data_IF_534518168003
#
_entry.id   IF_534518168003
#
_cell.length_a   1.000
_cell.length_b   1.000
_cell.length_c   1.000
_cell.angle_alpha   90.00
_cell.angle_beta   90.00
_cell.angle_gamma   90.00
#
_symmetry.space_group_name_H-M   'P 1'
#
loop_
_entity.id
_entity.type
_entity.pdbx_description
1 polymer ?
#
# COMPACT_ATOMS: atom_id res chain seq x y z
N UNK A 1 17.92 -0.41 15.78
CA UNK A 1 16.77 -0.72 16.11
C UNK A 1 17.13 0.25 17.92
N UNK A 2 16.68 1.76 17.39
CA UNK A 2 16.58 2.48 18.60
C UNK A 2 14.89 2.90 18.84
N UNK A 3 14.10 2.63 20.09
CA UNK A 3 13.46 3.08 20.54
C UNK A 3 13.14 4.24 20.77
N UNK A 4 12.52 4.86 20.27
CA UNK A 4 12.29 6.99 20.62
C UNK A 4 11.04 7.03 21.56
N UNK A 5 11.57 6.98 22.82
CA UNK A 5 10.48 7.69 23.73
C UNK A 5 9.90 9.27 23.18
N UNK A 6 8.26 8.85 23.50
CA UNK A 6 7.33 10.12 22.97
C UNK A 6 7.58 11.07 24.98
N UNK A 7 7.67 11.94 24.78
CA UNK A 7 7.87 13.27 26.06
C UNK A 7 6.82 13.90 25.72
N UNK A 8 5.53 14.08 26.68
CA UNK A 8 4.44 14.82 26.59
C UNK A 8 4.95 16.53 26.35
N UNK A 9 4.68 17.36 25.65
CA UNK A 9 4.16 18.40 25.86
C UNK A 9 2.83 18.53 26.02
N UNK A 10 2.61 19.85 27.17
CA UNK A 10 1.39 19.45 27.61
C UNK A 10 0.18 20.78 26.28
N UNK A 11 -1.04 20.33 26.66
CA UNK A 11 -1.63 21.68 26.20
C UNK A 11 -1.77 22.99 26.94
N UNK A 12 -1.86 24.00 26.10
CA UNK A 12 -2.74 25.40 26.32
C UNK A 12 -1.97 26.26 25.63
N UNK A 13 -2.69 26.86 24.40
CA UNK A 13 -2.73 28.62 24.76
C UNK A 13 -3.69 28.49 23.24
N UNK A 14 -4.44 29.77 24.00
CA UNK A 14 -6.04 30.50 23.40
C UNK A 14 -5.69 31.01 21.62
N UNK A 15 -6.65 30.98 21.10
CA UNK A 15 -7.22 31.47 20.15
C UNK A 15 -6.91 33.22 20.13
N UNK A 16 -6.70 33.86 19.48
CA UNK A 16 -6.72 35.23 18.85
C UNK A 16 -6.41 35.37 17.32
N UNK A 17 -7.76 35.66 17.18
CA UNK A 17 -7.73 36.77 15.64
C UNK A 17 -8.31 38.02 15.29
N UNK A 18 -6.69 38.44 14.41
CA UNK A 18 -6.70 39.95 14.46
C UNK A 18 -7.75 40.76 13.77
N UNK A 19 -8.32 41.50 14.47
CA UNK A 19 -8.92 42.23 13.72
C UNK A 19 -8.99 43.63 13.05
N UNK A 20 -9.69 43.67 11.36
CA UNK A 20 -8.53 44.65 10.69
C UNK A 20 -8.83 46.06 11.37
N UNK A 21 -7.81 46.70 11.38
CA UNK A 21 -7.70 48.38 11.48
C UNK A 21 -6.89 48.82 11.05
N UNK A 22 -7.10 49.61 9.59
CA UNK A 22 -6.83 50.92 8.71
C UNK A 22 -5.99 52.06 9.73
N UNK A 23 -4.93 51.72 9.13
CA UNK A 23 -4.28 53.46 8.70
C UNK A 23 -3.24 53.57 7.29
N UNK A 24 -3.06 54.72 6.95
CA UNK A 24 -2.31 55.03 5.62
C UNK A 24 -1.37 55.85 6.51
N UNK A 25 -0.33 55.32 6.04
CA UNK A 25 1.17 56.67 5.89
C UNK A 25 2.35 55.87 5.11
N UNK A 26 2.51 56.54 4.34
CA UNK A 26 4.40 56.25 3.19
C UNK A 26 5.26 56.05 3.87
N UNK A 27 6.14 54.75 2.69
CA UNK A 27 7.37 55.21 3.35
C UNK A 27 8.27 53.63 3.28
N UNK A 28 8.69 53.70 1.42
CA UNK A 28 9.75 52.49 1.59
C UNK A 28 10.62 51.44 2.78
N UNK A 29 10.22 50.43 2.73
CA UNK A 29 11.12 49.89 3.73
C UNK A 29 10.30 48.16 3.19
N UNK A 30 10.87 47.57 2.21
CA UNK A 30 10.15 45.84 2.32
C UNK A 30 11.07 45.25 2.95
N UNK A 31 10.10 45.15 4.37
CA UNK A 31 10.49 44.35 5.24
C UNK A 31 9.62 42.91 5.06
N UNK A 32 10.33 42.26 4.13
CA UNK A 32 10.75 40.74 3.81
C UNK A 32 10.53 40.23 5.66
N UNK A 33 8.97 39.85 5.69
CA UNK A 33 8.73 38.88 6.93
C UNK A 33 8.89 38.07 6.34
N UNK A 34 9.61 37.07 6.16
CA UNK A 34 10.14 35.57 6.02
C UNK A 34 9.78 35.12 6.64
N UNK A 35 8.27 34.65 6.65
CA UNK A 35 7.31 33.62 6.87
C UNK A 35 7.85 32.00 6.56
N UNK A 36 8.55 31.49 7.58
CA UNK A 36 9.18 30.37 7.43
C UNK A 36 8.62 29.30 6.91
N UNK A 37 8.27 29.07 5.83
CA UNK A 37 7.08 28.58 5.10
C UNK A 37 7.51 27.25 5.44
N UNK A 38 7.20 26.47 6.44
CA UNK A 38 7.18 25.31 6.63
C UNK A 38 6.37 24.49 6.26
N UNK A 39 6.05 23.23 6.05
CA UNK A 39 5.01 22.31 5.60
C UNK A 39 4.75 21.31 6.69
N UNK A 40 3.40 21.85 6.71
CA UNK A 40 2.76 21.26 8.17
C UNK A 40 2.37 20.06 7.92
N UNK A 41 2.41 19.35 8.99
CA UNK A 41 2.23 17.98 8.97
C UNK A 41 3.67 16.73 8.55
N UNK A 42 4.47 17.73 7.56
CA UNK A 42 5.58 16.55 7.06
C UNK A 42 6.87 16.93 8.33
N UNK A 43 7.23 15.58 8.57
CA UNK A 43 8.80 15.57 8.84
C UNK A 43 9.83 14.71 8.43
N UNK A 44 10.65 15.23 8.47
CA UNK A 44 11.71 13.85 7.55
C UNK A 44 12.13 13.31 8.22
N UNK A 45 13.58 12.43 8.13
CA UNK A 45 14.03 10.93 8.82
C UNK A 45 14.29 10.96 10.08
N UNK A 46 14.67 12.10 10.53
CA UNK A 46 14.87 12.57 12.28
C UNK A 46 13.61 12.79 12.90
N UNK A 47 12.39 13.13 12.56
CA UNK A 47 11.05 13.79 13.24
C UNK A 47 10.72 15.28 13.19
N UNK A 48 12.40 15.80 12.75
CA UNK A 48 12.61 17.37 12.63
C UNK A 48 11.11 17.62 11.38
N UNK A 49 10.71 19.30 11.74
CA UNK A 49 9.81 19.57 10.37
C UNK A 49 10.32 20.34 9.33
N UNK A 50 9.91 19.71 8.26
CA UNK A 50 10.50 19.94 6.62
C UNK A 50 10.59 21.76 7.05
N UNK A 51 11.69 22.11 6.77
CA UNK A 51 11.85 23.90 6.58
C UNK A 51 12.42 24.31 4.99
N UNK A 52 13.03 23.18 4.68
CA UNK A 52 13.91 23.41 2.91
C UNK A 52 12.63 22.72 1.81
N UNK A 53 12.29 22.89 1.34
CA UNK A 53 11.34 22.18 0.51
C UNK A 53 11.93 22.09 -0.38
N UNK A 54 13.28 22.41 -1.10
CA UNK A 54 14.44 21.93 -2.29
C UNK A 54 15.30 20.97 -1.57
N UNK A 55 15.42 20.40 -0.49
CA UNK A 55 16.04 19.36 -0.46
C UNK A 55 15.43 17.88 0.43
N UNK A 56 14.01 17.63 0.58
CA UNK A 56 13.27 16.83 0.94
C UNK A 56 12.18 16.95 -0.09
N UNK A 57 11.58 15.41 -0.63
CA UNK A 57 10.65 15.24 -1.23
C UNK A 57 11.08 15.74 -3.08
N UNK A 58 9.94 15.73 -3.72
CA UNK A 58 9.87 16.17 -4.99
C UNK A 58 10.77 14.64 -5.91
N UNK A 59 10.88 15.17 -7.12
CA UNK A 59 11.09 14.28 -8.02
C UNK A 59 12.49 13.55 -7.37
N UNK A 60 12.83 14.11 -7.18
CA UNK A 60 14.87 13.11 -6.96
C UNK A 60 14.19 11.70 -5.56
N UNK A 61 13.51 12.07 -4.80
CA UNK A 61 12.69 11.09 -4.08
C UNK A 61 11.53 10.34 -5.11
N UNK A 62 11.04 10.65 -5.62
CA UNK A 62 9.70 10.18 -6.79
C UNK A 62 10.31 9.20 -7.80
N UNK A 63 11.16 9.43 -7.76
CA UNK A 63 11.67 8.73 -8.99
C UNK A 63 12.58 7.48 -8.36
N UNK A 64 12.98 7.61 -7.43
CA UNK A 64 13.19 6.00 -6.91
C UNK A 64 12.24 4.77 -6.75
N UNK A 65 10.74 6.04 -5.85
CA UNK A 65 9.74 4.77 -5.95
C UNK A 65 9.29 4.69 -7.40
N UNK A 66 9.48 5.20 -8.37
CA UNK A 66 8.97 4.47 -9.93
C UNK A 66 10.06 3.69 -10.07
N UNK A 67 11.35 3.46 -9.73
CA UNK A 67 11.98 2.49 -10.20
C UNK A 67 11.57 1.33 -9.47
N UNK A 68 11.50 1.41 -7.99
CA UNK A 68 11.04 -0.15 -7.00
C UNK A 68 9.71 -0.20 -7.58
N UNK A 69 8.67 0.13 -8.50
CA UNK A 69 7.33 0.35 -8.70
C UNK A 69 8.05 -0.83 -9.95
N UNK A 70 8.79 -0.06 -11.17
CA UNK A 70 9.24 -0.86 -12.23
C UNK A 70 9.48 -2.10 -12.08
N UNK A 71 10.21 -2.80 -10.72
CA UNK A 71 10.93 -3.46 -9.98
C UNK A 71 9.43 -4.31 -9.66
N UNK A 72 8.72 -4.33 -9.07
CA UNK A 72 7.39 -4.36 -8.99
C UNK A 72 6.24 -5.21 -9.88
N UNK A 73 6.26 -4.42 -11.02
CA UNK A 73 5.83 -4.78 -11.87
C UNK A 73 6.34 -5.72 -12.81
N UNK A 74 7.85 -5.64 -12.83
CA UNK A 74 8.40 -6.79 -13.84
C UNK A 74 8.23 -8.27 -12.91
N UNK A 75 8.68 -7.82 -11.67
CA UNK A 75 8.36 -9.37 -10.83
C UNK A 75 6.95 -9.60 -10.94
N UNK A 76 6.30 -9.13 -10.42
CA UNK A 76 4.93 -9.87 -10.71
C UNK A 76 4.22 -10.11 -11.55
N UNK A 77 4.53 -9.27 -12.74
CA UNK A 77 3.89 -9.56 -14.35
C UNK A 77 4.54 -11.38 -14.54
N UNK A 78 5.86 -11.09 -14.44
CA UNK A 78 6.35 -12.41 -14.41
C UNK A 78 6.00 -13.62 -13.44
N UNK A 79 5.56 -12.90 -12.84
CA UNK A 79 4.73 -14.35 -11.55
C UNK A 79 3.65 -14.86 -12.34
N UNK A 80 2.68 -13.66 -12.47
CA UNK A 80 1.10 -13.93 -12.81
C UNK A 80 0.99 -14.28 -14.13
N UNK A 81 1.54 -14.05 -15.51
CA UNK A 81 1.44 -14.42 -16.76
C UNK A 81 1.55 -15.54 -16.98
N UNK A 82 2.54 -16.26 -16.62
CA UNK A 82 3.11 -17.34 -17.10
C UNK A 82 2.81 -18.90 -16.15
N UNK A 83 2.21 -18.37 -14.76
CA UNK A 83 1.81 -19.14 -14.07
C UNK A 83 1.23 -20.45 -14.03
N UNK A 84 -0.12 -19.91 -15.33
CA UNK A 84 -0.55 -21.36 -15.91
C UNK A 84 0.21 -22.54 -16.64
N UNK A 85 1.43 -21.98 -16.92
CA UNK A 85 2.40 -22.72 -17.42
C UNK A 85 3.24 -23.93 -16.66
N UNK A 86 3.04 -23.74 -15.65
CA UNK A 86 3.71 -24.19 -14.44
C UNK A 86 2.53 -25.03 -13.74
N UNK A 87 1.39 -24.48 -13.58
CA UNK A 87 0.57 -25.00 -12.74
C UNK A 87 0.68 -26.73 -13.89
N UNK A 88 -0.12 -26.42 -14.73
CA UNK A 88 -0.14 -27.22 -15.92
C UNK A 88 0.75 -28.01 -16.41
N UNK A 89 2.21 -27.63 -16.85
CA UNK A 89 3.32 -28.47 -17.05
C UNK A 89 4.12 -28.95 -16.18
N UNK A 90 4.67 -28.35 -15.47
CA UNK A 90 5.57 -28.95 -13.85
C UNK A 90 4.75 -29.91 -13.07
N UNK A 91 3.47 -29.18 -12.48
CA UNK A 91 2.13 -29.55 -11.31
C UNK A 91 1.71 -30.30 -11.89
N UNK A 92 1.56 -30.93 -13.12
CA UNK A 92 0.22 -31.50 -13.87
C UNK A 92 -0.36 -31.48 -13.28
N UNK A 93 -1.12 -30.32 -13.39
CA UNK A 93 -2.47 -29.71 -12.55
C UNK A 93 -3.60 -30.08 -13.88
N UNK A 94 -4.74 -30.14 -13.76
CA UNK A 94 -5.77 -30.07 -15.24
C UNK A 94 -5.72 -28.56 -15.57
N UNK A 95 -6.22 -28.04 -16.98
CA UNK A 95 -6.12 -26.70 -17.00
C UNK A 95 -7.19 -26.11 -16.63
N UNK A 96 -8.59 -26.57 -16.17
CA UNK A 96 -9.01 -26.04 -15.45
C UNK A 96 -9.49 -26.02 -13.97
N UNK A 97 -8.57 -26.54 -13.36
CA UNK A 97 -8.08 -26.68 -11.80
C UNK A 97 -6.66 -25.56 -11.48
N UNK A 98 -5.84 -25.38 -12.72
CA UNK A 98 -4.71 -24.56 -12.69
C UNK A 98 -5.74 -23.24 -13.23
N UNK A 99 -6.67 -22.77 -13.63
CA UNK A 99 -7.43 -21.51 -13.98
C UNK A 99 -7.80 -21.31 -12.87
N UNK A 100 -8.34 -22.11 -12.33
CA UNK A 100 -9.56 -21.89 -10.88
C UNK A 100 -8.47 -21.43 -9.41
N UNK A 101 -7.17 -21.90 -9.48
CA UNK A 101 -6.33 -21.67 -8.60
C UNK A 101 -5.47 -20.05 -8.83
N UNK A 102 -5.49 -19.90 -10.14
CA UNK A 102 -4.53 -18.66 -10.69
C UNK A 102 -6.02 -17.54 -10.38
N UNK A 103 -7.38 -17.70 -10.69
CA UNK A 103 -8.20 -16.61 -10.46
C UNK A 103 -8.82 -16.53 -8.69
N UNK A 104 -8.51 -17.46 -7.77
CA UNK A 104 -8.25 -17.49 -6.67
C UNK A 104 -7.17 -16.77 -5.94
N UNK A 105 -5.98 -16.97 -6.93
CA UNK A 105 -4.99 -16.02 -6.50
C UNK A 105 -5.42 -14.47 -6.53
N UNK A 106 -5.49 -13.94 -7.69
CA UNK A 106 -5.82 -13.09 -8.32
C UNK A 106 -7.61 -12.26 -7.35
N UNK A 107 -8.27 -12.95 -7.04
CA UNK A 107 -9.20 -12.55 -6.09
C UNK A 107 -8.48 -12.08 -5.06
N UNK A 108 -7.38 -12.64 -3.97
CA UNK A 108 -6.74 -12.30 -2.87
C UNK A 108 -5.95 -10.94 -3.46
N UNK A 109 -4.90 -11.13 -4.18
CA UNK A 109 -4.37 -10.28 -4.48
C UNK A 109 -5.25 -8.95 -4.48
N UNK A 110 -6.46 -8.54 -5.19
CA UNK A 110 -7.38 -7.44 -5.12
C UNK A 110 -7.60 -7.07 -3.83
N UNK A 111 -8.08 -8.30 -2.79
CA UNK A 111 -8.82 -8.02 -1.72
C UNK A 111 -7.67 -7.30 -0.62
N UNK A 112 -6.31 -8.16 -0.57
CA UNK A 112 -5.03 -7.71 0.13
C UNK A 112 -5.32 -5.79 0.94
N UNK A 113 -5.03 -5.15 -0.37
CA UNK A 113 -5.66 -3.61 -0.48
C UNK A 113 -6.14 -3.19 1.05
N UNK A 114 -7.35 -3.31 0.55
CA UNK A 114 -8.26 -3.03 2.33
C UNK A 114 -7.79 -2.90 2.97
N UNK A 115 -7.27 -4.40 3.62
CA UNK A 115 -6.55 -5.30 4.87
C UNK A 115 -5.47 -3.83 5.12
N UNK A 116 -4.59 -3.91 4.11
CA UNK A 116 -3.72 -3.35 4.08
C UNK A 116 -3.84 -2.27 4.45
N UNK A 117 -4.57 -1.19 3.82
CA UNK A 117 -4.98 0.22 4.39
C UNK A 117 -5.62 0.39 5.58
N UNK A 118 -6.43 -0.26 6.22
CA UNK A 118 -6.61 -0.22 7.85
C UNK A 118 -5.38 -0.80 8.35
N UNK A 119 -4.18 -1.53 8.21
CA UNK A 119 -3.69 -2.04 8.33
C UNK A 119 -2.46 -0.21 9.01
N UNK A 120 -2.07 0.11 7.77
CA UNK A 120 -1.69 1.59 7.58
C UNK A 120 -1.94 2.31 8.18
N UNK A 121 -2.98 2.75 8.46
CA UNK A 121 -3.82 3.98 9.35
C UNK A 121 -3.46 3.43 11.16
N UNK A 122 -3.67 2.29 11.42
CA UNK A 122 -3.40 1.70 12.42
C UNK A 122 -2.02 2.12 13.55
N UNK A 123 -1.06 1.07 12.80
CA UNK A 123 0.17 1.21 13.36
C UNK A 123 1.18 1.33 13.10
N UNK A 124 1.29 1.94 11.64
CA UNK A 124 3.02 1.70 11.10
C UNK A 124 3.45 2.96 9.58
N UNK A 125 1.59 3.42 9.73
CA UNK A 125 2.27 4.42 8.47
C UNK A 125 2.84 4.17 6.89
N UNK A 126 2.61 4.58 5.63
CA UNK A 126 3.20 4.14 4.40
C UNK A 126 4.51 3.79 4.60
N UNK A 127 5.39 4.45 5.09
CA UNK A 127 7.31 4.23 4.61
C UNK A 127 7.08 2.60 5.27
N UNK A 128 6.94 2.41 6.70
CA UNK A 128 6.89 1.34 7.26
C UNK A 128 6.74 0.24 6.93
N UNK A 129 4.95 0.30 6.15
CA UNK A 129 4.20 -0.87 5.67
C UNK A 129 5.11 -1.53 3.96
N UNK A 130 4.86 -0.16 3.10
CA UNK A 130 5.89 -0.50 2.24
C UNK A 130 7.39 -1.63 2.85
N UNK A 131 8.16 -1.15 3.73
CA UNK A 131 9.31 -1.85 3.94
C UNK A 131 8.60 -3.34 4.32
N UNK A 132 7.70 -3.35 5.22
CA UNK A 132 7.45 -4.71 5.73
C UNK A 132 6.64 -5.48 4.56
N UNK A 133 6.17 -4.83 3.49
CA UNK A 133 5.20 -5.56 2.50
C UNK A 133 6.56 -5.88 1.21
N UNK A 134 7.54 -5.04 1.42
CA UNK A 134 8.35 -5.79 -0.15
C UNK A 134 9.52 -6.68 0.96
N UNK A 135 9.39 -6.59 2.48
CA UNK A 135 10.44 -7.80 3.04
C UNK A 135 9.49 -8.89 2.93
N UNK A 136 8.05 -9.58 3.30
CA UNK A 136 6.93 -10.54 2.90
C UNK A 136 7.33 -10.69 1.19
N UNK A 137 7.40 -9.37 0.32
CA UNK A 137 7.49 -10.00 -0.94
C UNK A 137 8.74 -10.65 -1.21
N UNK A 138 9.96 -10.37 -0.88
CA UNK A 138 11.12 -11.28 -1.03
C UNK A 138 11.11 -12.32 -0.91
N UNK A 139 10.84 -12.52 0.82
CA UNK A 139 10.32 -13.91 1.35
C UNK A 139 9.53 -14.37 0.86
N UNK A 140 8.70 -14.10 0.01
CA UNK A 140 7.71 -14.98 -1.17
C UNK A 140 8.50 -15.36 -2.12
N UNK A 141 9.04 -14.45 -3.20
CA UNK A 141 10.08 -14.74 -3.68
C UNK A 141 11.21 -15.85 -3.82
N UNK A 142 11.84 -16.07 -2.36
CA UNK A 142 12.95 -16.98 -1.77
C UNK A 142 12.11 -18.56 -1.63
N UNK A 143 11.09 -18.41 -1.07
CA UNK A 143 10.36 -19.72 -0.43
C UNK A 143 9.99 -20.55 -2.30
N UNK A 144 9.49 -19.34 -2.92
CA UNK A 144 8.70 -19.55 -4.42
C UNK A 144 10.19 -20.74 -5.28
N UNK A 145 11.00 -19.63 -5.27
CA UNK A 145 12.77 -20.19 -6.34
C UNK A 145 13.22 -21.52 -5.44
N UNK A 146 12.90 -21.60 -3.71
CA UNK A 146 13.05 -22.83 -2.60
C UNK A 146 12.13 -23.92 -3.85
N UNK A 147 11.40 -23.82 -3.38
CA UNK A 147 9.97 -24.77 -3.67
C UNK A 147 10.27 -25.17 -5.44
N UNK A 148 10.72 -24.90 -5.84
CA UNK A 148 10.42 -25.03 -7.94
C UNK A 148 12.39 -25.25 -7.78
N UNK A 149 13.24 -25.27 -6.74
CA UNK A 149 14.93 -25.67 -6.50
C UNK A 149 14.94 -27.27 -6.24
N UNK A 150 14.23 -27.48 -5.49
CA UNK A 150 14.38 -29.29 -4.89
C UNK A 150 13.86 -30.06 -6.29
N UNK A 151 12.79 -29.85 -6.69
CA UNK A 151 12.18 -30.55 -7.56
C UNK A 151 13.40 -30.55 -9.27
N UNK A 152 13.63 -29.42 -9.71
CA UNK A 152 14.36 -29.26 -10.71
C UNK A 152 15.80 -30.10 -10.55
N UNK A 153 16.21 -29.94 -9.06
CA UNK A 153 17.67 -30.99 -8.68
C UNK A 153 17.10 -32.25 -9.48
N UNK A 154 16.21 -33.08 -8.47
CA UNK A 154 15.74 -33.65 -8.51
C UNK A 154 15.10 -34.43 -9.51
N UNK A 155 14.79 -33.90 -10.80
CA UNK A 155 14.55 -33.91 -12.22
C UNK A 155 15.69 -34.09 -13.10
N UNK A 156 16.76 -33.36 -13.00
CA UNK A 156 18.03 -33.58 -13.84
C UNK A 156 18.82 -34.85 -13.26
N UNK A 157 18.47 -34.91 -12.32
CA UNK A 157 19.07 -36.43 -11.41
C UNK A 157 18.33 -37.64 -12.49
N UNK A 158 17.34 -37.34 -12.40
CA UNK A 158 16.44 -38.62 -12.77
C UNK A 158 16.49 -38.45 -14.63
N UNK A 159 16.72 -37.60 -15.07
CA UNK A 159 17.12 -37.28 -16.92
C UNK A 159 18.44 -37.88 -16.62
N UNK A 160 19.71 -37.67 -15.81
CA UNK A 160 20.65 -38.31 -16.25
C UNK A 160 21.19 -39.68 -15.96
N UNK A 161 20.50 -40.54 -14.95
CA UNK A 161 20.77 -41.77 -14.81
C UNK A 161 19.99 -42.35 -16.09
N UNK A 162 20.87 -42.98 -17.13
CA UNK A 162 20.06 -44.01 -17.95
C UNK A 162 19.67 -44.89 -17.69
N UNK A 163 18.97 -45.59 -16.63
CA UNK A 163 17.99 -46.66 -16.64
C UNK A 163 17.01 -46.79 -16.76
N UNK A 164 16.24 -46.67 -17.65
CA UNK A 164 14.99 -46.45 -18.63
C UNK A 164 14.43 -47.42 -17.42
N UNK A 165 13.12 -46.57 -16.68
CA UNK A 165 12.19 -46.91 -16.33
C UNK A 165 11.65 -46.52 -15.13
N UNK A 166 11.92 -45.89 -14.56
CA UNK A 166 11.35 -44.87 -13.31
C UNK A 166 10.65 -43.75 -13.86
N UNK A 167 9.53 -43.63 -13.86
CA UNK A 167 8.47 -42.82 -14.08
C UNK A 167 8.97 -41.62 -13.21
N UNK A 168 9.16 -40.53 -13.41
CA UNK A 168 9.57 -39.22 -12.45
C UNK A 168 8.41 -39.14 -11.80
N UNK A 169 8.29 -39.10 -10.32
CA UNK A 169 7.93 -39.56 -9.85
C UNK A 169 6.25 -38.08 -9.66
N UNK A 170 5.53 -38.31 -10.24
CA UNK A 170 4.89 -36.68 -10.16
C UNK A 170 4.94 -35.87 -8.61
N UNK A 171 4.82 -34.46 -8.70
CA UNK A 171 4.95 -33.71 -7.51
C UNK A 171 4.42 -34.02 -5.91
N UNK A 172 5.40 -34.13 -5.00
CA UNK A 172 4.87 -34.36 -3.44
C UNK A 172 3.91 -33.49 -3.22
N UNK A 173 2.74 -34.08 -2.41
CA UNK A 173 1.99 -32.91 -1.71
C UNK A 173 2.03 -31.85 -1.30
N UNK A 174 3.75 -32.36 -0.34
CA UNK A 174 4.16 -31.17 0.43
C UNK A 174 4.65 -29.76 -0.37
N UNK A 175 5.78 -30.23 -1.55
CA UNK A 175 5.85 -29.40 -2.55
C UNK A 175 4.88 -28.90 -2.95
N UNK A 176 3.70 -29.13 -3.54
CA UNK A 176 2.63 -28.56 -4.00
C UNK A 176 1.99 -27.57 -2.99
N UNK A 177 1.87 -27.87 -2.12
CA UNK A 177 1.40 -26.93 -0.58
C UNK A 177 2.42 -25.77 -0.30
N UNK A 178 3.58 -26.32 0.06
CA UNK A 178 4.91 -25.15 0.06
C UNK A 178 4.78 -24.05 -1.33
N UNK A 179 4.66 -24.72 -2.64
CA UNK A 179 4.47 -23.48 -3.44
C UNK A 179 3.70 -22.40 -3.58
N UNK A 180 2.21 -23.13 -3.30
CA UNK A 180 1.32 -22.13 -3.35
C UNK A 180 0.99 -21.33 -1.93
N UNK A 181 1.53 -21.47 -0.44
CA UNK A 181 2.00 -21.13 0.68
C UNK A 181 2.84 -19.84 0.03
N UNK A 182 4.07 -20.12 -0.76
CA UNK A 182 4.64 -19.14 -1.07
C UNK A 182 3.84 -17.78 -2.06
N UNK A 183 3.76 -18.54 -2.97
CA UNK A 183 2.84 -17.96 -3.91
C UNK A 183 1.84 -17.03 -3.76
N UNK A 184 1.07 -16.82 -1.97
CA UNK A 184 0.30 -16.41 -2.03
C UNK A 184 1.33 -15.20 -1.04
N UNK A 185 1.85 -15.92 0.10
CA UNK A 185 3.07 -15.14 0.53
C UNK A 185 3.97 -13.67 -0.67
N UNK A 186 3.50 -14.35 -1.68
CA UNK A 186 4.44 -12.97 -2.42
C UNK A 186 3.05 -12.15 -3.09
N UNK A 187 2.31 -12.79 -3.35
CA UNK A 187 0.63 -11.51 -3.76
C UNK A 187 0.33 -10.66 -2.66
N UNK A 188 0.49 -11.35 -1.29
CA UNK A 188 0.22 -10.47 -0.33
C UNK A 188 1.18 -9.34 0.20
N UNK A 189 2.63 -9.83 -0.08
CA UNK A 189 3.26 -8.84 -0.47
C UNK A 189 3.75 -7.28 -1.52
N UNK A 190 3.32 -8.12 -2.35
CA UNK A 190 3.36 -7.32 -3.91
C UNK A 190 1.96 -6.33 -3.47
N UNK A 191 0.91 -6.88 -3.27
CA UNK A 191 -0.62 -6.17 -2.97
C UNK A 191 -0.37 -4.89 -2.11
N UNK A 192 0.26 -5.75 -0.77
CA UNK A 192 0.33 -4.46 0.37
C UNK A 192 1.51 -3.13 0.01
N UNK A 193 2.55 -3.91 -1.23
CA UNK A 193 3.82 -2.67 -1.53
C UNK A 193 2.71 -1.58 -2.29
N UNK A 194 1.92 -1.86 -3.55
CA UNK A 194 1.63 -0.98 -4.62
C UNK A 194 0.66 0.08 -3.89
N UNK A 195 -0.27 -0.03 -2.71
CA UNK A 195 -1.30 0.47 -2.12
C UNK A 195 -0.54 1.78 -1.53
N UNK A 196 0.51 1.17 -1.06
CA UNK A 196 1.35 2.32 0.34
C UNK A 196 1.94 2.96 -0.81
N UNK A 197 3.20 2.80 -1.56
CA UNK A 197 3.87 2.82 -2.45
C UNK A 197 3.02 4.54 -3.54
N UNK A 198 1.85 4.27 -3.84
CA UNK A 198 1.25 5.27 -4.76
C UNK A 198 0.88 6.29 -3.99
N UNK A 199 0.71 5.72 -2.72
CA UNK A 199 0.07 7.26 -1.37
C UNK A 199 1.60 7.66 -1.25
N UNK A 200 2.63 7.28 -0.63
CA UNK A 200 3.51 7.70 -0.51
C UNK A 200 4.59 8.23 -1.17
N UNK A 201 4.61 8.10 -2.61
CA UNK A 201 4.76 8.76 -3.48
C UNK A 201 4.51 9.84 -4.02
N UNK A 202 2.87 10.02 -4.24
CA UNK A 202 1.88 11.32 -4.04
C UNK A 202 2.37 12.08 -3.19
N UNK A 203 2.61 11.80 -1.81
CA UNK A 203 3.14 12.82 -0.84
C UNK A 203 4.58 12.89 -0.49
N UNK A 204 4.90 12.79 -1.92
CA UNK A 204 6.32 13.47 -1.98
C UNK A 204 6.22 14.69 -2.58
N UNK A 205 5.53 14.96 -2.91
CA UNK A 205 4.84 16.52 -3.76
C UNK A 205 3.63 17.04 -2.88
N UNK A 206 4.09 18.85 -2.79
CA UNK A 206 2.90 19.29 -2.09
C UNK A 206 2.13 20.05 -2.76
N UNK A 207 0.92 19.62 -2.16
CA UNK A 207 -0.63 20.36 -3.46
C UNK A 207 -0.51 21.56 -3.11
N UNK A 208 -0.59 22.68 -1.88
CA UNK A 208 -0.13 23.36 -1.56
C UNK A 208 0.82 24.74 -2.55
N UNK A 209 1.32 24.15 -3.28
CA UNK A 209 2.00 24.50 -4.20
C UNK A 209 1.62 24.30 -5.97
N UNK A 210 1.52 25.25 -6.43
CA UNK A 210 0.64 25.41 -8.08
C UNK A 210 1.92 24.71 -8.80
N UNK A 211 3.15 24.68 -8.56
CA UNK A 211 4.10 24.28 -9.03
C UNK A 211 4.42 22.51 -8.83
N UNK A 212 4.42 22.01 -7.64
CA UNK A 212 4.63 20.75 -7.20
C UNK A 212 3.38 20.01 -7.44
N UNK A 213 1.77 20.51 -7.29
CA UNK A 213 0.70 19.77 -7.57
C UNK A 213 0.49 19.45 -9.09
N UNK A 214 1.43 20.04 -10.33
CA UNK A 214 1.59 19.83 -11.28
C UNK A 214 2.55 18.61 -11.64
N UNK A 215 3.57 18.95 -10.85
CA UNK A 215 4.43 17.50 -10.54
C UNK A 215 3.87 16.42 -10.25
N UNK A 216 2.88 16.12 -9.23
CA UNK A 216 2.37 15.18 -8.53
C UNK A 216 1.58 14.42 -9.74
N UNK A 217 0.93 15.01 -10.64
CA UNK A 217 0.25 14.79 -12.01
C UNK A 217 1.16 14.05 -12.85
N UNK A 218 1.95 14.53 -13.64
CA UNK A 218 3.44 14.44 -14.37
C UNK A 218 3.80 13.05 -13.54
N UNK A 219 3.94 12.65 -12.01
CA UNK A 219 4.42 11.76 -11.51
C UNK A 219 3.92 10.02 -11.78
N UNK A 220 2.43 10.25 -11.68
CA UNK A 220 1.25 9.29 -11.74
C UNK A 220 1.24 8.84 -13.25
N UNK A 221 1.46 10.04 -14.49
CA UNK A 221 2.15 9.51 -15.59
C UNK A 221 3.24 8.60 -15.85
N UNK A 222 4.41 9.23 -15.13
CA UNK A 222 5.69 8.27 -15.28
C UNK A 222 5.19 7.32 -14.25
N UNK A 223 4.40 6.99 -13.50
CA UNK A 223 4.28 5.72 -12.77
C UNK A 223 4.03 4.46 -13.22
N UNK A 224 2.60 5.02 -14.15
CA UNK A 224 2.26 4.13 -14.93
C UNK A 224 2.71 4.10 -16.21
N UNK A 225 3.99 4.70 -17.22
CA UNK A 225 4.29 4.65 -17.90
C UNK A 225 5.74 3.55 -17.99
N UNK A 226 6.36 4.03 -16.47
CA UNK A 226 7.53 2.76 -15.84
C UNK A 226 7.01 1.64 -15.47
N UNK A 227 5.96 1.65 -15.07
CA UNK A 227 4.86 0.03 -14.54
C UNK A 227 4.86 -1.06 -16.35
N UNK A 228 4.28 0.09 -16.88
CA UNK A 228 4.36 -0.93 -18.58
C UNK A 228 5.47 -1.04 -18.96
N UNK A 229 6.67 -0.17 -18.87
CA UNK A 229 7.83 -1.12 -18.97
C UNK A 229 8.52 -1.78 -18.18
N UNK A 230 8.38 -2.24 -16.93
CA UNK A 230 8.45 -3.41 -16.45
C UNK A 230 7.66 -4.65 -16.48
N UNK A 231 6.21 -4.33 -16.90
CA UNK A 231 5.56 -5.44 -17.96
C UNK A 231 6.07 -6.01 -19.21
N UNK A 232 6.29 -5.19 -19.71
CA UNK A 232 7.24 -5.61 -20.90
C UNK A 232 8.37 -6.48 -20.92
N UNK A 233 9.34 -5.62 -19.85
CA UNK A 233 10.50 -6.52 -19.90
C UNK A 233 10.25 -7.76 -19.09
N UNK A 234 9.56 -7.74 -18.11
CA UNK A 234 8.68 -9.37 -17.84
C UNK A 234 8.48 -10.16 -18.71
N UNK A 235 7.60 -9.86 -20.08
CA UNK A 235 7.34 -11.00 -21.16
C UNK A 235 8.77 -11.28 -21.71
N UNK A 236 9.26 -10.43 -21.94
CA UNK A 236 10.57 -10.73 -23.05
C UNK A 236 11.83 -11.57 -22.07
N UNK A 237 12.02 -11.11 -21.12
CA UNK A 237 12.66 -11.81 -20.28
C UNK A 237 12.52 -13.30 -19.36
N UNK A 238 11.63 -12.48 -18.63
CA UNK A 238 11.37 -13.57 -17.29
C UNK A 238 10.48 -14.35 -18.25
N UNK A 239 9.39 -14.22 -18.78
CA UNK A 239 8.91 -15.15 -19.53
C UNK A 239 9.73 -16.50 -20.29
N UNK A 240 10.40 -15.64 -20.78
CA UNK A 240 11.60 -16.33 -21.94
C UNK A 240 12.52 -17.22 -20.59
N UNK A 241 13.14 -16.90 -19.93
CA UNK A 241 13.71 -17.87 -18.86
C UNK A 241 12.88 -18.65 -18.27
N UNK A 242 11.76 -18.68 -17.75
CA UNK A 242 10.68 -19.64 -17.37
C UNK A 242 10.00 -21.01 -18.35
N UNK A 243 10.25 -20.45 -19.30
CA UNK A 243 9.79 -21.12 -20.54
C UNK A 243 10.69 -22.32 -20.92
N UNK A 244 12.37 -21.79 -21.21
CA UNK A 244 13.27 -22.05 -21.99
C UNK A 244 14.49 -22.57 -20.96
N UNK A 245 14.50 -21.75 -19.59
CA UNK A 245 15.50 -22.22 -18.84
C UNK A 245 15.52 -23.17 -18.06
N UNK A 246 14.79 -22.22 -16.64
CA UNK A 246 14.30 -23.04 -15.76
C UNK A 246 13.27 -21.74 -14.44
N UNK A 247 11.96 -22.56 -14.20
CA UNK A 247 11.37 -21.64 -13.47
C UNK A 247 12.42 -21.08 -11.86
N UNK A 248 13.24 -22.61 -11.15
CA UNK A 248 14.22 -21.43 -9.86
C UNK A 248 14.83 -20.31 -10.55
N UNK A 249 15.49 -20.28 -11.46
CA UNK A 249 16.33 -18.74 -12.39
C UNK A 249 15.69 -17.70 -11.77
N UNK A 250 14.23 -17.85 -12.89
CA UNK A 250 13.72 -16.78 -13.08
C UNK A 250 12.84 -16.06 -11.79
N UNK A 251 12.32 -17.19 -10.57
CA UNK A 251 11.77 -16.73 -9.42
C UNK A 251 13.35 -15.90 -8.58
N UNK A 252 14.57 -16.86 -8.69
CA UNK A 252 15.98 -16.21 -7.90
C UNK A 252 16.17 -15.00 -8.42
N UNK A 253 15.88 -14.69 -9.49
CA UNK A 253 15.89 -13.55 -10.65
C UNK A 253 15.08 -12.09 -9.66
N UNK A 254 13.94 -12.63 -9.97
CA UNK A 254 12.78 -12.21 -8.87
C UNK A 254 13.10 -11.67 -7.36
N UNK A 255 13.91 -12.05 -6.97
CA UNK A 255 13.92 -12.04 -5.50
C UNK A 255 15.38 -11.40 -5.54
N UNK A 256 16.19 -11.50 -6.25
CA UNK A 256 17.16 -10.53 -6.61
C UNK A 256 16.83 -9.22 -6.89
N UNK A 257 16.01 -8.85 -7.72
CA UNK A 257 15.73 -7.43 -8.12
C UNK A 257 14.93 -6.82 -7.50
N UNK A 258 14.11 -7.54 -6.60
CA UNK A 258 13.57 -6.96 -5.41
C UNK A 258 14.22 -6.43 -4.21
N UNK A 259 15.27 -7.33 -4.45
CA UNK A 259 15.72 -6.92 -2.90
C UNK A 259 16.77 -5.97 -3.54
N UNK A 260 17.29 -6.13 -4.80
CA UNK A 260 18.37 -4.70 -5.37
C UNK A 260 17.51 -3.14 -5.07
N UNK A 261 16.63 -2.99 -5.46
CA UNK A 261 15.47 -2.04 -5.81
C UNK A 261 14.97 -1.77 -3.87
N UNK A 262 14.34 -2.60 -3.12
CA UNK A 262 14.50 -2.31 -2.20
C UNK A 262 15.96 -1.21 -1.46
N UNK A 263 16.79 -1.94 -1.79
CA UNK A 263 18.11 -1.66 -0.81
C UNK A 263 18.64 0.03 -1.88
N UNK A 264 18.22 -0.25 -2.84
CA UNK A 264 18.01 1.18 -3.63
C UNK A 264 17.69 2.71 -3.00
N UNK A 265 15.75 1.56 -2.30
CA UNK A 265 14.77 2.72 -1.77
C UNK A 265 15.45 3.27 -0.47
N UNK A 266 16.10 2.13 0.36
CA UNK A 266 16.60 2.51 1.69
C UNK A 266 17.57 3.46 1.98
N UNK A 267 18.33 3.02 0.71
CA UNK A 267 19.57 3.99 0.58
C UNK A 267 19.34 5.44 0.57
N UNK A 268 18.20 5.44 0.09
CA UNK A 268 17.30 6.84 -0.05
C UNK A 268 16.93 7.52 0.68
N UNK A 269 16.07 6.79 1.76
CA UNK A 269 15.41 6.90 2.62
C UNK A 269 15.61 8.48 3.43
N UNK A 270 16.87 8.72 3.41
CA UNK A 270 17.06 10.41 4.17
C UNK A 270 16.26 11.59 3.36
N UNK A 271 16.30 11.20 2.20
CA UNK A 271 15.11 12.12 1.18
C UNK A 271 13.94 12.29 1.19
N UNK A 272 12.94 11.47 2.31
CA UNK A 272 11.54 11.21 1.72
C UNK A 272 11.13 12.05 2.48
N UNK A 273 9.57 13.13 2.24
CA UNK A 273 9.25 13.65 2.90
C UNK A 273 7.69 12.95 3.56
N UNK A 274 8.28 12.49 5.04
CA UNK A 274 7.23 11.76 6.24
C UNK A 274 5.82 12.62 5.94
N UNK A 275 4.55 11.94 6.22
CA UNK A 275 3.22 12.70 6.13
C UNK A 275 3.16 11.81 8.15
N UNK A 276 3.40 12.95 8.87
CA UNK A 276 2.84 12.13 10.51
C UNK A 276 1.22 12.89 10.32
N UNK A 277 0.62 11.44 10.19
CA UNK A 277 -0.64 11.41 10.18
C UNK A 277 -0.94 11.97 11.58
N UNK A 278 -2.00 12.75 11.96
CA UNK A 278 -2.51 13.36 13.47
C UNK A 278 -3.33 12.14 13.59
N UNK A 279 -3.47 11.92 14.51
CA UNK A 279 -3.96 10.35 15.31
C UNK A 279 -4.95 9.46 15.11
N UNK A 280 -4.62 9.10 13.61
CA UNK A 280 -5.73 8.06 12.79
C UNK A 280 -6.59 7.16 14.01
N UNK A 281 -6.09 6.85 14.86
CA UNK A 281 -6.47 6.03 16.25
C UNK A 281 -7.76 6.10 16.07
N UNK A 282 -8.43 7.64 16.25
CA UNK A 282 -9.89 7.47 16.17
C UNK A 282 -10.78 7.57 15.34
N UNK A 283 -10.60 7.87 14.10
CA UNK A 283 -11.56 7.55 12.55
C UNK A 283 -11.91 6.40 12.49
N UNK A 284 -10.97 5.20 12.49
CA UNK A 284 -11.70 3.81 12.11
C UNK A 284 -12.24 3.33 13.47
N UNK A 285 -12.33 3.69 14.76
CA UNK A 285 -13.13 3.45 15.91
C UNK A 285 -14.35 4.12 15.63
N UNK A 286 -14.09 5.42 14.86
CA UNK A 286 -15.34 6.17 14.77
C UNK A 286 -16.91 5.23 13.75
N UNK A 287 -15.38 4.77 12.49
CA UNK A 287 -16.84 4.01 11.71
C UNK A 287 -16.98 2.51 12.16
N UNK A 288 -16.47 1.78 12.87
CA UNK A 288 -16.89 1.13 13.32
C UNK A 288 -17.72 1.02 14.83
N UNK A 289 -18.00 2.01 15.60
CA UNK A 289 -18.74 2.87 16.10
C UNK A 289 -20.30 3.03 15.70
N UNK A 290 -19.77 3.92 14.22
CA UNK A 290 -20.79 4.18 13.26
C UNK A 290 -21.91 2.38 13.25
N UNK A 291 -21.19 1.76 12.70
CA UNK A 291 -21.88 -0.06 12.03
C UNK A 291 -22.15 -0.53 13.00
N UNK A 292 -21.60 -0.37 14.32
CA UNK A 292 -22.01 -1.12 16.11
C UNK A 292 -23.29 -0.41 16.41
N UNK A 293 -23.22 0.85 16.38
CA UNK A 293 -24.50 1.68 16.49
C UNK A 293 -25.66 1.63 15.12
N UNK A 294 -25.47 1.65 14.00
CA UNK A 294 -26.22 1.17 13.45
C UNK A 294 -27.29 -0.36 13.34
N UNK A 295 -26.38 -1.50 13.89
CA UNK A 295 -26.37 -2.76 14.01
C UNK A 295 -26.89 -3.02 15.34
N UNK A 296 -26.84 -2.07 16.02
CA UNK A 296 -27.50 -2.29 17.45
C UNK A 296 -28.72 -1.04 17.19
N UNK A 297 -28.90 -0.41 16.26
CA UNK A 297 -30.24 0.56 16.13
C UNK A 297 -31.11 -0.34 15.58
N UNK A 298 -30.53 -1.27 14.37
CA UNK A 298 -31.22 -2.32 13.30
C UNK A 298 -32.14 -3.11 14.39
N UNK A 299 -31.40 -3.57 15.99
CA UNK A 299 -32.01 -4.99 16.26
C UNK A 299 -32.91 -4.10 17.32
N UNK A 300 -32.89 -2.57 17.73
CA UNK A 300 -33.75 -1.87 18.30
C UNK A 300 -35.42 -1.86 17.50
N UNK A 301 -36.26 -2.13 17.45
CA UNK A 301 -37.57 -2.58 17.04
C UNK A 301 -37.71 -0.98 17.31
N UNK A 302 -38.51 -0.26 16.63
CA UNK A 302 -39.55 1.27 17.05
C UNK A 302 -40.19 0.66 18.26
N UNK A 303 -39.76 1.44 18.97
CA UNK A 303 -40.83 1.44 20.48
C UNK A 303 -41.92 2.62 19.85
N UNK A 304 -43.09 2.13 19.42
CA UNK A 304 -44.21 2.27 19.32
C UNK A 304 -45.02 3.31 20.10
N UNK A 305 -44.61 3.87 20.83
CA UNK A 305 -45.08 4.27 22.64
C UNK A 305 -45.39 5.74 21.93
N UNK A 306 -45.86 6.35 21.39
CA UNK A 306 -46.42 7.71 21.02
C UNK A 306 -47.61 8.44 19.80
N UNK A 307 -48.23 7.13 20.35
CA UNK A 307 -49.64 7.16 19.87
C UNK A 307 -50.69 6.91 20.71
N UNK A 308 -50.18 8.00 21.76
CA UNK A 308 -50.99 8.06 23.13
C UNK A 308 -50.91 8.79 24.55
N UNK A 309 -50.97 10.33 23.33
CA UNK A 309 -50.75 11.78 23.74
C UNK A 309 -51.55 12.60 23.42
N UNK A 310 -52.60 12.16 22.19
CA UNK A 310 -53.50 13.28 21.57
C UNK A 310 -54.85 12.67 21.78
N UNK A 311 -55.51 13.04 22.94
CA UNK A 311 -56.52 11.87 23.19
C UNK A 311 -57.09 11.79 24.83
N UNK A 312 -57.05 13.38 25.56
CA UNK A 312 -57.83 14.27 26.44
C UNK A 312 -57.10 15.05 27.33
N UNK A 313 -58.31 15.89 26.44
CA UNK A 313 -58.12 16.58 27.15
C UNK A 313 -59.17 18.55 26.26
N UNK A 314 -60.16 17.85 26.33
CA UNK A 314 -60.99 19.18 25.59
C UNK A 314 -61.45 19.61 27.06
N UNK A 315 -61.28 20.71 27.59
CA UNK A 315 -61.66 21.99 28.08
C UNK A 315 -61.35 23.34 27.43
N UNK A 316 -62.30 23.86 26.41
CA UNK A 316 -62.51 25.63 26.10
C UNK A 316 -62.92 26.02 27.66
N UNK A 317 -62.51 27.77 28.23
CA UNK A 317 -63.45 28.67 27.97
C UNK A 317 -62.79 30.01 27.55
N UNK A 318 -63.55 31.15 27.61
CA UNK A 318 -64.43 32.10 26.88
C UNK A 318 -63.44 33.07 26.43
N UNK A 319 -63.63 33.52 25.36
CA UNK A 319 -63.55 34.63 24.46
C UNK A 319 -63.68 35.96 25.24
N UNK A 320 -62.71 36.99 24.81
CA UNK A 320 -63.50 38.39 24.83
C UNK A 320 -62.40 39.27 24.28
N UNK A 321 -62.48 39.36 23.00
CA UNK A 321 -62.22 40.77 22.25
C UNK A 321 -60.97 41.62 22.45
N UNK A 322 -60.83 42.14 21.17
CA UNK A 322 -60.38 43.63 21.00
C UNK A 322 -58.64 43.85 21.01
N UNK A 323 -57.77 44.13 20.05
CA UNK A 323 -58.26 44.90 19.09
C UNK A 323 -56.76 44.56 17.88
#
# INVERSE_FOLDING_TARGET
MEVLSYDKVGANDQYEVPLLTNNTTNGHGVEKNSSIDFVEGVVDYKGDKVFDRSKFGGWKSASFLILLSTADSFVNVGMVLNLISYLTGPLQQPTLSAAQNINILAGVTWMVPLFTSLFVDCFLGQFRTILFSCLIYITGFGFLTLSVLHPYLKRSDCLNNTDYKTPCNSPSSFQVLFFYISLYIASVGGSGFRLCAQAFGADQFDETSSGECKSKSSFFNWWYFAASIGTILSQLILNYIQDNLSWAVAFGISCIVMMVSLTVFLLRAHTYRYNVKKNSTHAILDIIQVFVVAAKNWRSKPSFDHEQAIGTAHQTPPGSHQF
#
